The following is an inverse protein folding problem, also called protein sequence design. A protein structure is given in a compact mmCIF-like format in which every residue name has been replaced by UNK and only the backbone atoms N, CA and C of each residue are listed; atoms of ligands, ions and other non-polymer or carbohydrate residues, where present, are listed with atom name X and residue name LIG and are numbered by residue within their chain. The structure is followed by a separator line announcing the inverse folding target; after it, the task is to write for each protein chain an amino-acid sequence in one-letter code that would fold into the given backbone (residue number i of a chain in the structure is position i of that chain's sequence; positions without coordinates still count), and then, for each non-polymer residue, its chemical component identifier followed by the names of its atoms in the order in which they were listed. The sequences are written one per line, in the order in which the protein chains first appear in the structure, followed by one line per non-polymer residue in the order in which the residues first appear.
data_IF_380322784517
#
_entry.id   IF_380322784517
#
_cell.length_a   1.000
_cell.length_b   1.000
_cell.length_c   1.000
_cell.angle_alpha   90.00
_cell.angle_beta   90.00
_cell.angle_gamma   90.00
#
_symmetry.space_group_name_H-M   'P 1'
#
loop_
_entity.id
_entity.type
_entity.pdbx_description
1 polymer ?
#
# COMPACT_ATOMS: atom_id res chain seq x y z
N UNK A 1 -15.49 20.35 6.03
CA UNK A 1 -14.60 20.08 4.43
C UNK A 1 -14.05 18.81 4.26
N UNK A 2 -14.29 18.86 3.03
CA UNK A 2 -14.32 17.36 2.32
C UNK A 2 -12.83 17.18 1.83
N UNK A 3 -12.33 15.99 2.46
CA UNK A 3 -11.04 15.53 1.82
C UNK A 3 -11.15 14.47 1.11
N UNK A 4 -10.90 14.34 0.03
CA UNK A 4 -10.80 13.55 -0.77
C UNK A 4 -9.08 12.97 -1.07
N UNK A 5 -8.89 11.78 -0.85
CA UNK A 5 -7.79 10.98 -1.41
C UNK A 5 -7.47 10.24 -2.98
N UNK A 6 -7.21 10.45 -3.17
CA UNK A 6 -6.60 8.85 -4.50
C UNK A 6 -5.90 8.20 -4.13
N UNK A 7 -6.16 6.63 -4.19
CA UNK A 7 -5.54 5.83 -3.68
C UNK A 7 -5.38 4.77 -5.00
N UNK A 8 -4.07 4.04 -4.48
CA UNK A 8 -3.69 2.70 -5.53
C UNK A 8 -3.40 1.55 -4.72
N UNK A 9 -3.99 0.36 -4.58
CA UNK A 9 -4.15 -0.68 -3.85
C UNK A 9 -2.74 -1.39 -3.72
N UNK A 10 -2.40 -1.74 -2.60
CA UNK A 10 -1.30 -2.67 -2.82
C UNK A 10 -1.09 -3.84 -3.58
N UNK A 11 -0.45 -4.17 -4.07
CA UNK A 11 -0.40 -5.71 -4.61
C UNK A 11 0.26 -6.65 -3.70
N UNK A 12 -0.95 -7.32 -3.59
CA UNK A 12 -0.60 -8.54 -2.55
C UNK A 12 -0.11 -8.40 -1.12
N UNK A 13 -0.59 -8.29 -0.22
CA UNK A 13 -0.32 -8.74 1.08
C UNK A 13 -0.34 -10.22 1.03
N UNK A 14 0.61 -10.92 1.08
CA UNK A 14 0.25 -12.43 1.63
C UNK A 14 0.14 -12.72 2.86
N UNK A 15 -0.47 -11.87 3.91
CA UNK A 15 -0.41 -11.51 4.74
C UNK A 15 -2.08 -12.43 5.40
N UNK A 16 -2.78 -13.09 5.20
CA UNK A 16 -3.99 -13.17 4.72
C UNK A 16 -5.05 -14.30 5.76
N UNK A 17 -4.33 -14.68 6.95
CA UNK A 17 -4.54 -15.71 7.73
C UNK A 17 -4.62 -15.39 9.54
N UNK A 18 -4.18 -14.16 10.14
CA UNK A 18 -4.68 -14.15 11.44
C UNK A 18 -5.92 -13.04 11.59
N UNK A 19 -6.62 -12.11 10.54
CA UNK A 19 -7.39 -11.37 10.75
C UNK A 19 -8.45 -10.98 9.68
N UNK A 20 -9.62 -12.04 10.11
CA UNK A 20 -10.67 -11.84 9.13
C UNK A 20 -10.21 -11.53 7.78
N UNK A 21 -11.64 -11.70 6.83
CA UNK A 21 -11.76 -11.53 5.38
C UNK A 21 -11.43 -10.16 5.17
N UNK A 22 -10.07 -10.27 4.32
CA UNK A 22 -10.09 -8.89 4.25
C UNK A 22 -10.77 -8.10 3.03
N UNK A 23 -10.81 -6.54 3.22
CA UNK A 23 -11.40 -6.00 1.81
C UNK A 23 -10.39 -5.86 0.85
N UNK A 24 -10.20 -6.21 -0.17
CA UNK A 24 -9.31 -5.90 -1.73
C UNK A 24 -10.34 -5.40 -2.92
N UNK A 25 -9.62 -4.05 -2.65
CA UNK A 25 -10.37 -3.00 -3.88
C UNK A 25 -8.98 -3.58 -5.11
N UNK A 26 -9.63 -3.26 -6.33
CA UNK A 26 -8.66 -3.24 -7.50
C UNK A 26 -8.09 -2.20 -8.16
N UNK A 27 -7.45 -1.77 -8.75
CA UNK A 27 -7.48 -0.93 -9.00
C UNK A 27 -7.03 0.24 -8.42
N UNK A 28 -7.78 1.74 -9.11
CA UNK A 28 -7.87 3.52 -8.77
C UNK A 28 -8.93 3.22 -7.81
N UNK A 29 -8.55 3.66 -6.67
CA UNK A 29 -9.88 4.65 -5.40
C UNK A 29 -9.35 5.92 -5.03
N UNK A 30 -10.65 6.29 -3.95
CA UNK A 30 -10.56 7.34 -3.40
C UNK A 30 -11.08 6.86 -1.93
N UNK A 31 -10.15 7.44 -1.10
CA UNK A 31 -10.70 7.07 0.33
C UNK A 31 -11.01 8.95 0.65
N UNK A 32 -12.07 9.15 1.50
CA UNK A 32 -12.65 10.51 1.53
C UNK A 32 -13.15 10.15 3.09
N UNK A 33 -12.32 11.49 4.07
CA UNK A 33 -12.49 11.56 5.26
C UNK A 33 -13.90 12.68 5.19
N UNK A 34 -14.86 11.61 5.96
CA UNK A 34 -15.85 12.91 6.12
C UNK A 34 -16.11 12.67 8.08
N UNK A 35 -17.13 13.24 8.45
CA UNK A 35 -17.18 13.43 10.03
C UNK A 35 -17.60 12.47 10.65
N UNK A 36 -18.42 11.70 10.03
CA UNK A 36 -19.05 10.38 10.96
C UNK A 36 -18.28 8.96 10.36
N UNK A 37 -17.57 8.91 9.45
CA UNK A 37 -16.70 8.02 9.21
C UNK A 37 -15.45 8.07 7.89
N UNK A 38 -14.91 6.78 7.84
CA UNK A 38 -14.11 6.63 6.57
C UNK A 38 -15.21 6.34 5.30
N UNK A 39 -15.30 6.49 4.14
CA UNK A 39 -15.59 6.39 3.18
C UNK A 39 -14.55 5.66 2.23
N UNK A 40 -14.27 3.97 1.60
CA UNK A 40 -13.37 3.87 0.86
C UNK A 40 -14.65 3.91 -0.35
N UNK A 41 -14.04 3.77 -1.80
CA UNK A 41 -14.46 4.09 -2.67
C UNK A 41 -13.86 2.82 -3.24
N UNK A 42 -13.46 2.11 -4.16
CA UNK A 42 -12.83 1.55 -5.22
C UNK A 42 -13.58 0.36 -5.63
N UNK A 43 -12.83 -0.58 -6.80
CA UNK A 43 -13.44 -1.37 -7.42
C UNK A 43 -13.56 -2.72 -6.59
N UNK A 44 -14.30 -3.71 -6.28
CA UNK A 44 -14.46 -4.90 -5.33
C UNK A 44 -14.39 -5.79 -6.18
N UNK A 45 -13.86 -6.87 -5.98
CA UNK A 45 -13.36 -8.30 -6.77
C UNK A 45 -15.09 -9.19 -6.41
N UNK A 46 -16.09 -9.22 -7.36
CA UNK A 46 -16.95 -10.26 -7.01
C UNK A 46 -16.80 -11.62 -6.63
N UNK A 47 -15.62 -11.85 -7.07
CA UNK A 47 -15.08 -13.28 -7.22
C UNK A 47 -13.43 -13.41 -6.93
N UNK A 48 -13.10 -13.90 -6.27
CA UNK A 48 -11.51 -13.88 -6.22
C UNK A 48 -11.05 -15.01 -6.78
N UNK A 49 -10.38 -14.89 -8.43
CA UNK A 49 -9.80 -15.68 -9.03
C UNK A 49 -8.01 -15.86 -8.67
N UNK A 50 -7.21 -16.35 -8.04
CA UNK A 50 -6.06 -16.44 -8.29
C UNK A 50 -5.14 -16.73 -9.75
N UNK A 51 -4.25 -15.97 -10.05
CA UNK A 51 -3.39 -15.91 -11.00
C UNK A 51 -4.34 -14.90 -12.38
N UNK A 52 -5.82 -15.02 -12.48
CA UNK A 52 -6.40 -14.12 -13.41
C UNK A 52 -6.60 -12.47 -12.88
N UNK A 53 -7.19 -12.28 -11.86
CA UNK A 53 -7.63 -11.22 -11.17
C UNK A 53 -7.31 -10.18 -11.76
N UNK A 54 -5.96 -9.80 -12.65
CA UNK A 54 -5.78 -8.76 -13.44
C UNK A 54 -6.18 -8.48 -14.51
N UNK A 55 -6.34 -9.13 -15.41
CA UNK A 55 -6.58 -9.39 -16.64
C UNK A 55 -8.54 -8.91 -17.17
N UNK A 56 -8.71 -9.78 -16.12
CA UNK A 56 -10.76 -9.61 -16.00
C UNK A 56 -10.85 -9.19 -14.63
N UNK A 57 -9.88 -8.02 -14.99
CA UNK A 57 -10.13 -6.99 -12.93
C UNK A 57 -11.40 -5.76 -13.94
N UNK A 58 -11.42 -5.41 -14.48
CA UNK A 58 -12.60 -4.98 -15.12
C UNK A 58 -13.68 -5.57 -15.36
N UNK A 59 -13.96 -7.31 -15.40
CA UNK A 59 -15.02 -7.97 -15.83
C UNK A 59 -15.62 -8.35 -14.64
N UNK A 60 -14.98 -8.51 -13.52
CA UNK A 60 -14.88 -9.24 -12.89
C UNK A 60 -15.57 -8.18 -11.00
N UNK A 61 -14.95 -6.75 -11.90
CA UNK A 61 -15.12 -5.78 -10.63
C UNK A 61 -16.42 -5.07 -10.28
N UNK A 62 -17.20 -4.90 -9.45
CA UNK A 62 -18.01 -4.01 -9.29
C UNK A 62 -17.78 -2.72 -8.50
N UNK A 63 -17.74 -1.44 -8.73
CA UNK A 63 -17.84 -0.50 -7.92
C UNK A 63 -18.64 -0.27 -6.88
N UNK A 64 -17.99 -0.38 -5.85
CA UNK A 64 -18.47 -0.17 -4.74
C UNK A 64 -17.86 0.83 -4.00
N UNK A 65 -18.98 1.40 -2.59
CA UNK A 65 -18.70 2.32 -1.83
C UNK A 65 -18.61 1.34 -0.51
N UNK A 66 -17.59 1.48 0.73
CA UNK A 66 -17.69 1.18 1.77
C UNK A 66 -17.54 2.14 2.70
N UNK A 67 -18.27 2.41 4.01
CA UNK A 67 -18.10 3.34 5.03
C UNK A 67 -17.77 2.87 5.86
N UNK A 68 -16.80 2.90 6.66
CA UNK A 68 -16.11 2.45 8.12
C UNK A 68 -16.54 3.41 9.42
N UNK A 69 -17.48 3.89 10.28
CA UNK A 69 -17.88 4.30 11.26
C UNK A 69 -16.13 4.45 11.94
N UNK A 70 -15.73 5.70 12.81
CA UNK A 70 -14.41 5.82 13.13
C UNK A 70 -15.00 5.38 14.74
N UNK A 71 -15.69 5.26 15.36
CA UNK A 71 -16.12 4.33 16.73
C UNK A 71 -15.36 2.54 15.88
N UNK A 72 -15.76 1.88 14.80
CA UNK A 72 -15.15 1.16 14.52
C UNK A 72 -13.86 0.35 14.23
N UNK A 73 -13.05 1.16 14.05
CA UNK A 73 -11.78 1.89 14.16
C UNK A 73 -10.98 1.34 15.28
N UNK A 74 -10.38 0.20 15.01
CA UNK A 74 -9.91 -0.29 16.29
C UNK A 74 -8.16 -0.01 16.43
N UNK A 75 -7.68 0.00 14.86
CA UNK A 75 -6.20 0.42 14.69
C UNK A 75 -5.60 0.79 13.30
N UNK A 76 -5.22 1.89 12.97
CA UNK A 76 -4.34 2.57 12.08
C UNK A 76 -2.97 2.17 12.13
N UNK A 77 -2.45 1.27 11.47
CA UNK A 77 -1.22 1.13 11.00
C UNK A 77 -0.11 1.71 9.96
N UNK A 78 0.35 2.51 9.73
CA UNK A 78 1.07 2.90 8.70
C UNK A 78 2.34 1.98 8.57
N UNK A 79 2.45 1.27 7.37
CA UNK A 79 3.61 0.76 7.25
C UNK A 79 4.41 1.56 6.30
N UNK A 80 5.27 2.45 7.36
CA UNK A 80 6.20 3.62 6.57
C UNK A 80 7.24 2.42 6.51
N UNK A 81 8.16 2.60 5.47
CA UNK A 81 9.21 2.83 4.75
C UNK A 81 10.66 3.39 5.31
N UNK A 82 10.63 3.06 6.96
CA UNK A 82 12.05 4.10 7.62
C UNK A 82 13.46 3.45 7.77
N UNK A 83 13.64 1.82 7.80
CA UNK A 83 14.67 1.30 8.01
C UNK A 83 15.03 0.17 7.22
N UNK A 84 14.14 -1.17 7.20
CA UNK A 84 14.32 -2.27 6.81
C UNK A 84 14.57 -1.83 4.89
N UNK A 85 13.68 -1.16 4.28
CA UNK A 85 13.81 -1.15 2.86
C UNK A 85 14.93 -0.24 2.03
N UNK A 86 14.87 0.95 2.91
CA UNK A 86 16.13 1.58 2.53
C UNK A 86 17.58 1.05 2.53
N UNK A 87 17.77 0.26 3.85
CA UNK A 87 18.93 -0.60 4.19
C UNK A 87 19.13 -1.57 3.07
N UNK A 88 18.02 -2.25 3.13
CA UNK A 88 17.95 -3.83 2.02
C UNK A 88 18.01 -2.91 0.71
N UNK A 89 17.61 -1.95 0.27
CA UNK A 89 17.89 -1.28 -0.77
C UNK A 89 19.60 -0.53 -1.00
N UNK A 90 20.20 -0.38 -0.12
CA UNK A 90 21.31 0.24 0.57
C UNK A 90 22.14 -1.53 0.32
N UNK A 91 22.24 -2.50 0.85
CA UNK A 91 22.45 -3.60 0.57
C UNK A 91 22.09 -4.61 0.00
N UNK A 92 21.30 -3.94 -1.42
CA UNK A 92 20.81 -4.75 -2.35
C UNK A 92 21.72 -3.98 -3.45
N UNK A 93 21.81 -2.75 -3.45
CA UNK A 93 22.89 -2.18 -4.34
C UNK A 93 24.48 -2.26 -4.17
N UNK A 94 24.78 -2.84 -2.33
CA UNK A 94 26.14 -3.03 -2.35
C UNK A 94 26.39 -4.17 -2.73
N UNK A 95 25.66 -5.16 -2.89
CA UNK A 95 25.43 -6.54 -3.22
C UNK A 95 25.55 -6.53 -5.17
N UNK A 96 24.75 -6.02 -4.97
CA UNK A 96 24.70 -5.25 -6.70
C UNK A 96 25.80 -5.01 -7.53
N UNK A 97 26.53 -3.91 -7.14
CA UNK A 97 27.36 -3.57 -7.21
C UNK A 97 28.50 -4.14 -7.19
N UNK A 98 28.71 -4.69 -6.28
CA UNK A 98 30.15 -5.97 -6.00
C UNK A 98 30.01 -7.19 -6.31
N UNK A 99 28.53 -8.22 -6.61
CA UNK A 99 28.06 -9.05 -7.94
C UNK A 99 28.49 -8.97 -9.27
N UNK A 100 27.88 -7.40 -10.01
CA UNK A 100 27.71 -7.22 -11.27
C UNK A 100 29.61 -6.73 -11.61
N UNK A 101 30.32 -5.99 -10.36
CA UNK A 101 31.61 -5.83 -10.52
C UNK A 101 32.10 -6.83 -11.45
N UNK A 102 31.86 -8.27 -10.52
CA UNK A 102 32.62 -9.39 -10.30
C UNK A 102 32.22 -10.37 -12.05
N UNK A 103 30.41 -10.36 -11.77
CA UNK A 103 29.96 -10.87 -13.24
C UNK A 103 30.79 -10.00 -14.40
N UNK A 104 30.58 -8.52 -14.66
CA UNK A 104 31.49 -8.04 -15.94
C UNK A 104 33.05 -8.48 -15.73
N UNK A 105 33.69 -8.48 -14.66
CA UNK A 105 35.25 -8.89 -14.83
C UNK A 105 35.36 -10.45 -15.23
N UNK A 106 34.73 -10.98 -15.00
CA UNK A 106 34.28 -12.54 -15.88
C UNK A 106 33.48 -12.94 -17.17
N UNK A 107 32.71 -11.96 -17.57
CA UNK A 107 32.21 -12.08 -18.78
C UNK A 107 33.03 -11.29 -19.69
N UNK A 108 33.82 -10.08 -19.33
CA UNK A 108 34.17 -9.02 -20.39
C UNK A 108 35.95 -9.80 -21.14
N UNK A 109 36.20 -11.04 -20.74
CA UNK A 109 36.99 -11.97 -20.91
C UNK A 109 36.52 -12.66 -22.65
N UNK A 110 34.92 -12.95 -22.58
CA UNK A 110 34.69 -14.24 -23.30
C UNK A 110 33.71 -12.90 -24.11
N UNK A 111 32.65 -11.84 -23.74
CA UNK A 111 31.89 -10.98 -24.81
C UNK A 111 32.82 -9.87 -24.89
N UNK A 112 32.82 -9.64 -26.68
CA UNK A 112 33.38 -7.87 -26.85
C UNK A 112 32.91 -7.13 -26.32
N UNK A 113 33.57 -5.81 -26.56
CA UNK A 113 33.68 -4.94 -25.36
C UNK A 113 32.18 -3.87 -25.84
N UNK A 114 31.64 -4.21 -27.19
CA UNK A 114 30.60 -3.84 -28.16
C UNK A 114 29.32 -4.06 -27.27
N UNK A 115 29.30 -5.40 -27.00
CA UNK A 115 28.28 -6.19 -26.12
C UNK A 115 28.16 -6.08 -24.23
N UNK A 116 29.30 -5.62 -23.94
CA UNK A 116 29.70 -5.95 -22.79
C UNK A 116 28.95 -4.68 -21.83
N UNK A 117 29.21 -3.68 -22.86
CA UNK A 117 28.73 -1.95 -21.94
C UNK A 117 27.17 -1.71 -22.02
N UNK A 118 26.70 -2.27 -23.24
CA UNK A 118 24.99 -1.61 -22.97
C UNK A 118 24.58 -2.50 -22.18
N UNK A 119 25.24 -3.98 -21.97
CA UNK A 119 23.91 -4.97 -21.19
C UNK A 119 24.75 -3.97 -19.68
N UNK A 120 25.46 -3.56 -19.06
CA UNK A 120 26.15 -3.13 -18.03
C UNK A 120 25.40 -2.00 -17.38
N UNK A 121 25.17 -0.94 -18.75
CA UNK A 121 24.38 0.20 -18.25
C UNK A 121 22.61 -0.28 -18.58
N UNK A 122 21.97 -0.93 -18.62
CA UNK A 122 21.19 -1.53 -18.70
C UNK A 122 20.87 -2.10 -17.42
N UNK A 123 21.23 -2.98 -16.48
CA UNK A 123 21.75 -3.44 -15.63
C UNK A 123 21.67 -2.61 -14.42
N UNK A 124 22.36 -1.78 -14.30
CA UNK A 124 22.97 0.08 -13.43
C UNK A 124 22.16 0.44 -13.01
N UNK A 125 20.90 1.25 -14.42
CA UNK A 125 20.20 2.20 -14.74
C UNK A 125 18.89 1.84 -14.51
N UNK A 126 18.42 0.58 -15.33
CA UNK A 126 16.56 0.18 -15.65
C UNK A 126 16.63 -0.23 -14.05
N UNK A 127 17.44 -1.16 -13.65
CA UNK A 127 16.89 -2.26 -12.15
C UNK A 127 17.03 -1.93 -11.32
N UNK A 128 17.61 -0.53 -10.89
CA UNK A 128 17.59 0.26 -9.47
C UNK A 128 16.82 1.20 -9.75
N UNK A 129 16.54 1.88 -11.09
CA UNK A 129 15.16 2.64 -11.02
C UNK A 129 13.90 2.08 -10.81
N UNK A 130 13.63 0.85 -11.38
CA UNK A 130 12.64 0.04 -10.84
C UNK A 130 12.48 -0.21 -9.63
N UNK A 131 13.14 -0.53 -8.82
CA UNK A 131 12.86 -0.62 -7.14
C UNK A 131 12.85 0.33 -6.82
N UNK A 132 13.60 1.41 -7.09
CA UNK A 132 13.22 2.57 -6.09
C UNK A 132 11.64 3.21 -6.79
N UNK A 133 11.61 3.22 -7.77
CA UNK A 133 10.05 3.75 -8.33
C UNK A 133 8.78 2.60 -7.37
N UNK A 134 8.91 1.22 -6.59
CA UNK A 134 8.24 0.90 -5.96
C UNK A 134 8.13 1.18 -4.65
N UNK A 135 8.15 2.25 -3.77
CA UNK A 135 8.34 2.62 -2.33
C UNK A 135 7.23 3.45 -1.89
N UNK A 136 6.01 2.90 -1.90
CA UNK A 136 4.88 3.96 -1.29
C UNK A 136 4.67 3.03 -0.06
N UNK A 137 4.58 4.44 1.19
CA UNK A 137 3.95 3.76 2.43
C UNK A 137 2.45 2.97 2.14
N UNK A 138 2.28 2.11 2.44
CA UNK A 138 0.95 1.24 2.74
C UNK A 138 0.21 1.60 3.89
N UNK A 139 -1.13 2.18 4.00
CA UNK A 139 -1.48 2.09 5.67
C UNK A 139 -2.78 1.09 5.61
N UNK A 140 -2.99 0.69 6.75
CA UNK A 140 -3.88 -0.46 7.12
C UNK A 140 -4.69 -0.18 8.15
N UNK A 141 -5.74 -0.23 7.86
CA UNK A 141 -6.93 0.36 8.98
C UNK A 141 -7.81 -1.34 9.26
N UNK A 142 -7.80 -1.71 10.48
CA UNK A 142 -8.60 -2.86 11.43
C UNK A 142 -9.62 -2.18 12.04
N UNK A 143 -10.55 -2.58 11.33
CA UNK A 143 -11.74 -2.15 12.07
C UNK A 143 -13.08 -3.28 12.28
N UNK A 144 -13.94 -2.89 13.29
CA UNK A 144 -15.18 -4.46 13.48
C UNK A 144 -16.41 -4.23 12.61
N UNK A 145 -16.42 -5.37 12.61
CA UNK A 145 -17.80 -5.57 11.84
C UNK A 145 -19.09 -5.16 12.92
N UNK A 146 -20.39 -5.15 12.36
CA UNK A 146 -21.36 -5.24 12.90
C UNK A 146 -21.70 -6.39 13.84
N UNK A 147 -21.18 -7.20 13.21
CA UNK A 147 -21.12 -8.75 13.67
C UNK A 147 -20.23 -9.33 14.95
N UNK A 148 -19.62 -8.50 15.09
CA UNK A 148 -18.07 -7.95 16.13
C UNK A 148 -17.19 -8.70 15.47
N UNK A 149 -17.14 -9.29 14.41
CA UNK A 149 -15.72 -10.16 13.57
C UNK A 149 -14.80 -8.79 13.38
N UNK A 150 -13.91 -9.22 13.35
CA UNK A 150 -12.49 -8.20 12.77
C UNK A 150 -12.43 -7.96 11.78
N UNK A 151 -12.26 -7.23 10.48
CA UNK A 151 -12.07 -7.16 9.14
C UNK A 151 -10.81 -6.00 9.17
N UNK A 152 -9.94 -5.80 8.22
CA UNK A 152 -8.74 -5.09 7.72
C UNK A 152 -9.19 -4.44 6.06
N UNK A 153 -8.78 -3.35 5.78
CA UNK A 153 -8.85 -3.16 4.50
C UNK A 153 -7.04 -2.81 4.16
N UNK A 154 -6.41 -2.44 3.25
CA UNK A 154 -5.28 -1.77 2.73
C UNK A 154 -4.76 -0.96 1.75
N UNK A 155 -4.63 0.33 2.09
CA UNK A 155 -4.63 0.89 0.63
C UNK A 155 -3.35 2.42 0.23
N UNK A 156 -2.81 2.56 -0.45
CA UNK A 156 -1.46 3.06 -0.55
C UNK A 156 -1.88 4.49 -1.45
N UNK A 157 -1.93 5.36 -0.71
CA UNK A 157 -1.95 7.02 -1.26
C UNK A 157 -1.44 7.16 -2.26
N UNK A 158 -2.11 7.76 -3.36
CA UNK A 158 -1.27 8.01 -4.77
C UNK A 158 -0.34 8.91 -3.99
N UNK A 159 0.52 9.32 -5.27
CA UNK A 159 1.94 10.60 -4.59
C UNK A 159 0.77 11.58 -4.49
N UNK A 160 0.93 12.01 -3.30
CA UNK A 160 0.47 13.02 -2.61
C UNK A 160 1.71 13.60 -2.14
N UNK A 161 1.73 14.99 -1.56
CA UNK A 161 2.29 15.44 -1.05
C UNK A 161 2.54 15.65 0.34
N UNK A 162 4.09 15.37 0.67
CA UNK A 162 4.38 14.62 2.32
C UNK A 162 3.30 15.24 3.14
N UNK A 163 3.12 16.64 2.78
CA UNK A 163 2.54 17.43 3.99
C UNK A 163 0.95 17.11 3.51
N UNK A 164 0.29 16.74 2.27
CA UNK A 164 -1.34 16.36 2.70
C UNK A 164 -1.18 14.77 2.95
N UNK A 165 0.07 14.01 3.02
CA UNK A 165 -0.27 12.65 3.48
C UNK A 165 -0.12 13.20 4.88
N UNK A 166 0.87 13.80 5.67
CA UNK A 166 0.67 14.22 7.34
C UNK A 166 -0.67 14.64 7.72
N UNK A 167 -1.21 15.74 7.05
CA UNK A 167 -2.89 16.45 6.67
C UNK A 167 -3.44 14.89 7.35
N UNK A 168 -3.05 14.06 6.15
CA UNK A 168 -4.55 12.98 6.29
C UNK A 168 -4.74 11.78 7.63
N UNK A 169 -3.13 11.62 8.10
CA UNK A 169 -3.28 10.82 9.10
C UNK A 169 -3.58 11.79 10.55
N UNK A 170 -3.23 13.06 10.73
CA UNK A 170 -3.17 14.09 11.31
C UNK A 170 -5.16 14.03 11.97
N UNK A 171 -5.91 14.06 10.94
CA UNK A 171 -7.43 13.91 10.19
C UNK A 171 -7.88 12.86 10.89
N UNK A 172 -7.19 11.78 10.67
CA UNK A 172 -7.66 10.56 10.27
C UNK A 172 -7.34 10.23 12.39
N UNK A 173 -6.18 10.36 13.11
CA UNK A 173 -6.41 10.37 14.24
C UNK A 173 -6.88 11.25 14.97
N UNK A 174 -7.38 12.35 14.51
CA UNK A 174 -8.42 13.62 15.34
C UNK A 174 -9.74 12.90 15.48
N UNK A 175 -9.93 12.53 14.63
CA UNK A 175 -11.34 11.97 14.10
C UNK A 175 -11.69 10.82 14.58
N UNK A 176 -10.93 10.05 14.97
CA UNK A 176 -10.33 8.70 15.56
C UNK A 176 -10.78 8.89 17.24
N UNK A 177 -10.03 10.05 17.62
CA UNK A 177 -10.14 10.26 19.15
C UNK A 177 -11.25 10.89 19.54
N UNK A 178 -11.47 11.97 18.87
CA UNK A 178 -13.36 12.44 18.86
C UNK A 178 -13.81 11.17 19.04
N UNK A 179 -14.36 10.17 18.09
CA UNK A 179 -15.29 8.90 18.12
C UNK A 179 -15.39 8.37 19.65
N UNK A 180 -14.13 8.16 20.19
CA UNK A 180 -13.86 7.47 21.23
C UNK A 180 -14.74 7.95 22.69
N UNK A 181 -14.15 9.44 22.53
CA UNK A 181 -14.41 9.91 23.45
C UNK A 181 -16.15 10.17 23.18
N UNK A 182 -16.34 10.15 22.67
CA UNK A 182 -18.40 10.03 22.20
C UNK A 182 -18.72 8.74 23.06
N UNK A 183 -17.99 7.40 22.83
CA UNK A 183 -18.37 6.27 23.05
C UNK A 183 -18.41 6.30 24.58
N UNK A 184 -17.05 6.21 24.91
CA UNK A 184 -17.05 6.68 26.65
C UNK A 184 -18.37 7.38 27.07
N UNK A 185 -18.51 8.33 27.12
CA UNK A 185 -19.92 9.43 27.27
C UNK A 185 -21.47 8.55 27.26
N UNK A 186 -21.71 7.64 26.47
CA UNK A 186 -22.54 6.71 26.36
C UNK A 186 -22.70 5.06 27.26
N UNK A 187 -21.61 5.38 28.01
CA UNK A 187 -21.44 4.16 28.65
C UNK A 187 -21.78 4.58 30.26
N UNK A 188 -21.64 5.50 30.75
CA UNK A 188 -21.24 6.07 31.82
C UNK A 188 -23.29 6.58 32.14
N UNK A 189 -24.11 6.54 31.01
CA UNK A 189 -25.75 6.99 30.95
C UNK A 189 -26.18 5.72 31.28
#
# INVERSE_FOLDING_TARGET
MKQECKFQIPRMSLWDSMFGRPLYFYGKGSVVLQDTGLMVHGDLPKFMLPFFGRFYARLITGRTMRTVPYSQVIRHKVTGRWVSISFLKILFFLLWFGGIGLLFMSVASDLGPAVAIPLGIVAFVVIPAVILMFDRATHYITYRLPSGKRSQFAFRLSPISRDQMSIFVNRLNELQSAAAAFEQRESIQ
#
